data_IF_150236146394
#
_entry.id   IF_150236146394
#
_cell.length_a   1.000
_cell.length_b   1.000
_cell.length_c   1.000
_cell.angle_alpha   90.00
_cell.angle_beta   90.00
_cell.angle_gamma   90.00
#
_symmetry.space_group_name_H-M   'P 1'
#
loop_
_entity.id
_entity.type
_entity.pdbx_description
1 polymer ?
#
# COMPACT_ATOMS: atom_id res chain seq x y z
N UNK A 1 0.18 -12.84 -22.34
CA UNK A 1 1.64 -13.18 -22.64
C UNK A 1 2.48 -14.81 -22.48
N UNK A 2 1.88 -14.90 -21.20
CA UNK A 2 2.47 -16.74 -20.65
C UNK A 2 1.08 -17.78 -21.16
N UNK A 3 0.07 -17.51 -21.37
CA UNK A 3 -1.11 -17.87 -21.92
C UNK A 3 -1.54 -18.15 -23.15
N UNK A 4 -0.50 -17.41 -24.33
CA UNK A 4 -1.33 -16.96 -25.44
C UNK A 4 -2.84 -16.41 -25.76
N UNK A 5 -3.50 -15.82 -24.02
CA UNK A 5 -4.29 -15.22 -24.51
C UNK A 5 -4.24 -13.67 -25.02
N UNK A 6 -5.34 -12.83 -25.57
CA UNK A 6 -5.11 -11.22 -25.52
C UNK A 6 -4.22 -11.00 -24.22
N UNK A 7 -3.11 -9.75 -24.71
CA UNK A 7 -2.56 -9.21 -23.43
C UNK A 7 -3.68 -8.13 -23.02
N UNK A 8 -3.93 -7.76 -21.97
CA UNK A 8 -4.96 -7.08 -21.13
C UNK A 8 -4.70 -6.43 -19.77
N UNK A 9 -4.91 -4.73 -19.69
CA UNK A 9 -4.56 -4.03 -18.49
C UNK A 9 -4.68 -4.64 -17.34
N UNK A 10 -5.13 -5.61 -17.23
CA UNK A 10 -5.37 -6.77 -15.78
C UNK A 10 -4.34 -7.46 -15.54
N UNK A 11 -3.42 -7.53 -16.62
CA UNK A 11 -2.19 -7.70 -16.48
C UNK A 11 -1.35 -7.22 -15.49
N UNK A 12 -1.19 -5.47 -16.09
CA UNK A 12 -0.38 -4.82 -14.90
C UNK A 12 -0.78 -4.82 -13.91
N UNK A 13 -2.44 -4.56 -13.90
CA UNK A 13 -2.77 -4.39 -12.23
C UNK A 13 -2.09 -5.40 -11.31
N UNK A 14 -2.07 -6.81 -11.77
CA UNK A 14 -1.44 -8.14 -11.18
C UNK A 14 -0.15 -7.81 -10.63
N UNK A 15 0.67 -7.48 -12.09
CA UNK A 15 1.79 -6.62 -11.89
C UNK A 15 2.40 -5.67 -10.76
N UNK A 16 1.33 -4.65 -10.83
CA UNK A 16 0.97 -3.41 -9.56
C UNK A 16 0.87 -3.91 -8.45
N UNK A 17 0.61 -5.55 -8.26
CA UNK A 17 -0.12 -5.34 -6.85
C UNK A 17 1.12 -6.04 -6.15
N UNK A 18 2.07 -7.01 -6.93
CA UNK A 18 3.21 -7.34 -7.06
C UNK A 18 4.47 -6.27 -6.60
N UNK A 19 4.43 -5.42 -7.12
CA UNK A 19 5.23 -4.13 -6.36
C UNK A 19 4.48 -3.15 -5.22
N UNK A 20 3.19 -3.42 -5.04
CA UNK A 20 2.60 -2.55 -3.82
C UNK A 20 3.24 -3.18 -2.63
N UNK A 21 3.57 -4.98 -2.72
CA UNK A 21 3.88 -5.95 -1.70
C UNK A 21 4.75 -5.90 -1.42
N UNK A 22 5.93 -5.66 -2.33
CA UNK A 22 7.38 -5.32 -2.45
C UNK A 22 7.47 -4.01 -0.78
N UNK A 23 6.86 -2.52 -1.67
CA UNK A 23 6.97 -1.57 -0.99
C UNK A 23 6.55 -1.87 0.17
N UNK A 24 5.68 -2.47 0.33
CA UNK A 24 4.81 -2.76 1.94
C UNK A 24 5.71 -3.34 2.71
N UNK A 25 6.52 -4.40 2.06
CA UNK A 25 7.06 -5.55 3.08
C UNK A 25 8.85 -5.41 3.03
N UNK A 26 8.76 -4.63 1.68
CA UNK A 26 10.58 -4.44 1.56
C UNK A 26 11.37 -5.41 1.47
N UNK A 27 10.64 -6.79 0.71
CA UNK A 27 10.99 -8.15 0.08
C UNK A 27 10.83 -8.28 -1.17
N UNK A 28 12.19 -9.13 -1.45
CA UNK A 28 11.88 -9.86 -2.62
C UNK A 28 10.56 -11.14 -3.29
N UNK A 29 9.48 -10.66 -4.03
CA UNK A 29 8.68 -11.64 -4.53
C UNK A 29 9.61 -12.83 -4.92
N UNK A 30 8.18 -13.73 -4.39
CA UNK A 30 8.96 -15.47 -4.69
C UNK A 30 10.22 -15.37 -4.40
N UNK A 31 11.28 -14.69 -3.74
CA UNK A 31 12.70 -15.13 -3.85
C UNK A 31 13.40 -16.19 -3.90
N UNK A 32 12.80 -17.80 -3.28
CA UNK A 32 13.11 -18.70 -3.72
C UNK A 32 12.57 -19.90 -4.78
N UNK A 33 12.26 -18.80 -5.76
CA UNK A 33 11.70 -19.18 -6.83
C UNK A 33 12.33 -19.13 -8.18
N UNK A 34 12.61 -19.28 -9.22
CA UNK A 34 13.18 -19.03 -11.04
C UNK A 34 11.57 -18.18 -11.43
N UNK A 35 11.90 -17.23 -11.80
CA UNK A 35 10.38 -16.22 -12.83
C UNK A 35 9.75 -17.59 -13.39
N UNK A 36 9.90 -18.61 -13.99
CA UNK A 36 9.04 -19.83 -14.43
C UNK A 36 8.11 -20.06 -13.53
N UNK A 37 9.36 -20.70 -12.53
CA UNK A 37 8.57 -21.64 -10.86
C UNK A 37 7.26 -20.34 -10.16
N UNK A 38 7.87 -19.11 -10.38
CA UNK A 38 6.45 -18.07 -9.84
C UNK A 38 5.07 -18.38 -10.59
N UNK A 39 5.86 -18.06 -11.82
CA UNK A 39 4.42 -17.60 -12.88
C UNK A 39 4.05 -18.85 -12.67
N UNK A 40 4.59 -20.45 -13.32
CA UNK A 40 3.50 -21.55 -12.68
C UNK A 40 2.72 -21.46 -11.23
N UNK A 41 3.83 -21.11 -10.30
CA UNK A 41 2.95 -21.21 -8.87
C UNK A 41 1.98 -20.22 -8.78
N UNK A 42 1.95 -18.85 -9.51
CA UNK A 42 0.97 -17.94 -9.20
C UNK A 42 -0.40 -18.63 -10.13
N UNK A 43 -0.48 -19.18 -11.47
CA UNK A 43 -1.21 -19.85 -12.28
C UNK A 43 -2.06 -20.90 -11.52
N UNK A 44 -1.16 -21.48 -10.69
CA UNK A 44 -1.65 -22.43 -9.89
C UNK A 44 -2.51 -22.07 -8.43
N UNK A 45 -2.43 -20.60 -8.17
CA UNK A 45 -2.80 -20.25 -6.81
C UNK A 45 -2.23 -19.39 -5.99
N UNK A 46 -1.17 -19.72 -5.85
CA UNK A 46 -0.06 -19.00 -5.05
C UNK A 46 0.18 -17.58 -4.89
N UNK A 47 -0.32 -16.85 -3.48
CA UNK A 47 0.03 -15.38 -3.60
C UNK A 47 0.85 -15.19 -2.12
N UNK A 48 1.42 -14.18 -2.47
CA UNK A 48 2.40 -13.60 -1.12
C UNK A 48 1.61 -13.40 0.22
N UNK A 49 2.62 -13.56 1.02
CA UNK A 49 1.68 -13.45 2.26
C UNK A 49 1.87 -11.61 2.94
N UNK A 50 0.85 -11.39 2.84
CA UNK A 50 0.74 -9.80 3.62
C UNK A 50 0.46 -9.59 5.05
N UNK A 51 1.87 -9.26 5.71
CA UNK A 51 1.77 -9.29 7.31
C UNK A 51 0.75 -8.66 7.98
N UNK A 52 0.43 -9.00 8.90
CA UNK A 52 -0.51 -8.21 9.75
C UNK A 52 -0.57 -6.83 9.51
N UNK A 53 0.36 -6.10 9.73
CA UNK A 53 0.95 -4.99 10.25
C UNK A 53 0.79 -3.78 9.14
N UNK A 54 0.37 -4.50 7.70
CA UNK A 54 -0.17 -3.70 6.62
C UNK A 54 -1.26 -3.18 7.01
N UNK A 55 -1.80 -1.30 6.37
CA UNK A 55 -2.39 -0.69 6.92
C UNK A 55 -3.53 -2.44 5.87
N UNK A 56 -5.05 -2.21 6.81
CA UNK A 56 -6.11 -3.37 6.30
C UNK A 56 -6.46 -2.66 5.01
N UNK A 57 -6.88 -1.43 4.32
CA UNK A 57 -7.12 -1.21 3.12
C UNK A 57 -6.27 -1.28 2.23
N UNK A 58 -4.83 -1.18 2.40
CA UNK A 58 -3.73 -1.33 1.52
C UNK A 58 -3.87 -3.02 1.32
N UNK A 59 -3.63 -3.94 2.54
CA UNK A 59 -3.54 -5.25 2.12
C UNK A 59 -4.65 -5.65 0.97
N UNK A 60 -6.09 -5.43 1.51
CA UNK A 60 -7.56 -5.61 0.58
C UNK A 60 -7.18 -5.06 -0.56
N UNK A 61 -6.45 -3.91 -0.62
CA UNK A 61 -5.93 -4.00 -1.96
C UNK A 61 -5.46 -4.65 -3.38
N UNK A 62 -4.67 -4.49 -2.23
CA UNK A 62 -3.04 -5.72 -3.16
C UNK A 62 -4.08 -7.16 -3.32
N UNK A 63 -4.71 -7.54 -2.56
CA UNK A 63 -5.62 -8.81 -2.78
C UNK A 63 -6.87 -8.88 -3.98
N UNK A 64 -7.19 -7.55 -4.41
CA UNK A 64 -8.09 -7.57 -5.38
C UNK A 64 -7.47 -7.44 -6.67
N UNK A 65 -6.05 -6.31 -6.58
CA UNK A 65 -5.61 -6.19 -7.75
C UNK A 65 -4.66 -7.98 -8.22
N UNK A 66 -4.18 -8.68 -7.27
CA UNK A 66 -4.12 -10.03 -7.64
C UNK A 66 -4.77 -11.05 -7.45
N UNK A 67 -6.00 -10.65 -7.63
CA UNK A 67 -6.85 -11.81 -7.91
C UNK A 67 -7.28 -12.92 -9.06
N UNK A 68 -7.44 -13.95 -8.74
CA UNK A 68 -7.29 -15.14 -9.93
C UNK A 68 -7.83 -14.97 -11.21
N UNK A 69 -9.02 -14.17 -10.71
CA UNK A 69 -10.17 -13.62 -12.06
C UNK A 69 -9.62 -12.68 -12.61
N UNK A 70 -9.22 -11.81 -13.33
CA UNK A 70 -9.09 -11.07 -13.91
C UNK A 70 -9.78 -10.24 -14.21
N UNK A 71 -10.97 -10.25 -14.58
CA UNK A 71 -12.29 -9.28 -14.52
C UNK A 71 -12.67 -8.62 -13.23
N UNK A 72 -12.43 -9.49 -11.88
CA UNK A 72 -12.89 -9.00 -11.09
C UNK A 72 -11.65 -7.77 -10.10
N UNK A 73 -9.95 -7.80 -11.04
CA UNK A 73 -9.54 -6.79 -10.34
C UNK A 73 -9.94 -5.26 -10.95
N UNK A 74 -9.96 -4.59 -10.22
CA UNK A 74 -10.10 -2.86 -10.49
C UNK A 74 -9.25 -2.41 -11.72
N UNK A 75 -9.87 -1.51 -12.16
CA UNK A 75 -8.99 -0.55 -13.46
C UNK A 75 -8.53 0.81 -12.61
N UNK A 76 -7.08 0.83 -13.21
CA UNK A 76 -6.42 1.83 -12.45
C UNK A 76 -7.03 3.05 -11.86
N UNK A 77 -7.96 3.94 -12.54
CA UNK A 77 -8.97 4.99 -12.04
C UNK A 77 -9.39 4.78 -10.47
N UNK A 78 -9.66 3.49 -10.02
CA UNK A 78 -10.45 2.72 -9.34
C UNK A 78 -9.35 3.04 -8.09
N UNK A 79 -7.92 2.18 -8.58
CA UNK A 79 -7.08 2.01 -7.36
C UNK A 79 -6.30 3.73 -7.15
N UNK A 80 -6.28 4.19 -8.19
CA UNK A 80 -5.97 5.42 -7.68
C UNK A 80 -6.73 6.14 -6.66
N UNK A 81 -8.06 6.47 -6.87
CA UNK A 81 -8.82 6.68 -6.04
C UNK A 81 -8.99 6.63 -4.08
N UNK A 82 -8.60 4.94 -4.16
CA UNK A 82 -8.64 4.43 -3.05
C UNK A 82 -7.14 5.24 -2.67
N UNK A 83 -6.41 4.78 -3.00
CA UNK A 83 -4.91 5.43 -2.84
C UNK A 83 -4.86 6.69 -2.02
N UNK A 84 -5.44 7.60 -2.99
CA UNK A 84 -5.54 9.07 -2.70
C UNK A 84 -6.52 8.98 -1.28
N UNK A 85 -7.86 8.58 -1.13
CA UNK A 85 -8.05 8.19 -0.14
C UNK A 85 -7.66 7.85 0.88
N UNK A 86 -6.66 6.99 0.94
CA UNK A 86 -6.09 6.45 2.66
C UNK A 86 -5.06 7.45 2.44
N UNK A 87 -4.50 8.20 1.63
CA UNK A 87 -3.09 9.24 1.87
C UNK A 87 -3.97 10.66 2.76
N UNK A 88 -5.44 10.76 2.28
CA UNK A 88 -5.83 12.51 3.07
C UNK A 88 -5.93 12.42 4.21
N UNK A 89 -5.94 10.96 5.19
CA UNK A 89 -5.63 11.35 6.74
C UNK A 89 -4.03 12.08 6.91
N UNK A 90 -3.51 11.41 6.70
CA UNK A 90 -1.87 11.26 6.39
C UNK A 90 -1.92 12.31 6.16
N UNK A 91 -1.86 13.45 5.62
CA UNK A 91 -1.45 14.76 4.75
C UNK A 91 -2.14 15.59 5.44
N UNK A 92 -3.59 15.68 6.06
CA UNK A 92 -4.38 16.54 6.93
C UNK A 92 -3.33 16.39 8.46
N UNK A 93 -2.63 15.18 8.67
CA UNK A 93 -2.11 15.25 10.37
C UNK A 93 -0.56 15.67 10.29
N UNK A 94 0.26 16.10 9.07
CA UNK A 94 1.28 16.60 8.88
C UNK A 94 1.28 17.78 8.96
N UNK A 95 0.32 18.37 8.24
CA UNK A 95 -0.12 20.21 8.10
C UNK A 95 -0.56 20.91 9.54
N UNK A 96 -1.03 19.40 10.77
CA UNK A 96 -1.08 20.54 11.66
C UNK A 96 0.13 20.50 12.91
N UNK A 97 1.41 20.39 12.25
CA UNK A 97 2.80 20.52 12.89
C UNK A 97 3.22 21.41 12.85
N UNK A 98 3.15 22.66 13.11
CA UNK A 98 4.03 24.03 12.85
C UNK A 98 3.73 25.71 13.29
N UNK A 99 3.79 25.41 14.85
CA UNK A 99 3.33 27.16 15.61
C UNK A 99 3.34 27.12 16.71
N UNK A 100 4.30 27.04 17.08
CA UNK A 100 4.92 28.48 18.01
C UNK A 100 4.24 28.37 19.54
N UNK A 101 4.68 28.10 20.97
CA UNK A 101 6.26 29.10 20.95
C UNK A 101 6.26 28.49 22.57
N UNK A 102 7.50 28.64 23.28
CA UNK A 102 8.03 28.76 24.16
C UNK A 102 7.85 30.53 24.02
N UNK A 103 7.34 30.36 25.58
CA UNK A 103 7.11 31.97 26.71
C UNK A 103 7.56 31.70 27.62
N UNK A 104 8.67 32.38 27.59
CA UNK A 104 9.13 32.67 28.99
C UNK A 104 8.08 33.78 29.52
N UNK A 105 8.23 33.05 30.85
CA UNK A 105 7.70 34.11 32.14
C UNK A 105 8.71 35.12 32.95
N UNK A 106 9.15 36.04 33.27
CA UNK A 106 10.14 36.07 34.54
C UNK A 106 9.40 37.32 35.04
N UNK A 107 9.46 36.91 36.41
CA UNK A 107 9.03 37.81 37.52
C UNK A 107 7.59 38.19 37.76
N UNK A 108 7.26 37.95 38.98
CA UNK A 108 6.56 39.10 39.93
C UNK A 108 6.58 38.50 41.34
N UNK A 109 7.50 39.01 42.04
CA UNK A 109 7.45 39.22 43.60
C UNK A 109 6.03 39.69 44.19
N UNK A 110 5.40 39.52 45.20
CA UNK A 110 4.86 40.25 45.88
C UNK A 110 3.72 39.66 47.10
N UNK A 111 4.17 39.76 48.11
CA UNK A 111 3.97 39.78 49.50
C UNK A 111 2.35 39.54 49.63
N UNK A 112 2.21 39.08 51.05
CA UNK A 112 0.81 38.67 51.58
C UNK A 112 0.27 37.89 51.96
N UNK A 113 0.41 37.20 53.41
CA UNK A 113 0.08 37.84 54.47
C UNK A 113 1.33 37.21 55.90
#
# INVERSE_FOLDING_TARGET
VINHKPYDHKADVFSFAIVLWELVTSKVPYENLTPLQAALSVRQGLRLVIPSGVHPRISKLIQRCWGENPNTRPVFSEITAELEDILQPIQAASSSKGGHRHTKQKIQMKTQR
#
